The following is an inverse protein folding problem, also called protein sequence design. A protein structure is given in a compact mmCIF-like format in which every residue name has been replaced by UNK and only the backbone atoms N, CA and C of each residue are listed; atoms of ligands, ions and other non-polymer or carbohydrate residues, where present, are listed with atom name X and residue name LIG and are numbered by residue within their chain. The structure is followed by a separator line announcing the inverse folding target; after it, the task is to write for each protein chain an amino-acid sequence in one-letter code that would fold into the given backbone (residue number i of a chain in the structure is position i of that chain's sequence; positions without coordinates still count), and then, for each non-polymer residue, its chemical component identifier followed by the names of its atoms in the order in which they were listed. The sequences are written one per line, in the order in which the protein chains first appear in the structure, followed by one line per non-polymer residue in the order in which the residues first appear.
data_IF_804027588998
#
_entry.id   IF_804027588998
#
_cell.length_a   1.000
_cell.length_b   1.000
_cell.length_c   1.000
_cell.angle_alpha   90.00
_cell.angle_beta   90.00
_cell.angle_gamma   90.00
#
_symmetry.space_group_name_H-M   'P 1'
#
loop_
_entity.id
_entity.type
_entity.pdbx_description
1 polymer ?
#
# COMPACT_ATOMS: atom_id res chain seq x y z
N UNK A 1 -36.93 15.92 73.07
CA UNK A 1 -35.91 14.65 73.28
C UNK A 1 -36.24 13.88 71.92
N UNK A 2 -37.50 12.87 71.46
CA UNK A 2 -37.58 12.46 70.62
C UNK A 2 -37.22 12.94 69.33
N UNK A 3 -37.84 14.63 69.11
CA UNK A 3 -37.71 15.06 68.08
C UNK A 3 -36.01 15.18 67.77
N UNK A 4 -35.70 15.59 68.74
CA UNK A 4 -33.73 16.04 68.61
C UNK A 4 -33.19 14.28 67.97
N UNK A 5 -33.51 13.38 68.30
CA UNK A 5 -32.88 12.32 67.97
C UNK A 5 -33.31 12.21 66.75
N UNK A 6 -34.87 11.79 66.05
CA UNK A 6 -35.03 12.17 64.80
C UNK A 6 -34.59 12.95 64.18
N UNK A 7 -34.41 13.74 64.05
CA UNK A 7 -33.61 15.11 63.19
C UNK A 7 -32.25 14.62 63.05
N UNK A 8 -31.25 14.14 64.28
CA UNK A 8 -30.05 13.49 64.44
C UNK A 8 -30.08 12.36 63.65
N UNK A 9 -31.04 11.32 63.41
CA UNK A 9 -30.81 10.13 62.74
C UNK A 9 -31.18 10.75 61.20
N UNK A 10 -31.87 11.67 61.08
CA UNK A 10 -32.22 11.99 59.47
C UNK A 10 -30.68 13.01 59.01
N UNK A 11 -30.12 13.48 59.45
CA UNK A 11 -29.25 13.99 59.20
C UNK A 11 -27.96 13.66 58.87
N UNK A 12 -27.49 11.98 60.21
CA UNK A 12 -26.61 10.69 59.96
C UNK A 12 -26.63 9.74 58.53
N UNK A 13 -28.24 9.73 58.48
CA UNK A 13 -28.74 9.18 56.55
C UNK A 13 -28.13 9.87 55.67
N UNK A 14 -28.38 11.47 55.77
CA UNK A 14 -28.42 12.14 54.36
C UNK A 14 -26.88 12.33 54.30
N UNK A 15 -25.84 12.31 55.49
CA UNK A 15 -24.58 12.08 55.37
C UNK A 15 -24.12 10.92 54.51
N UNK A 16 -24.39 10.05 55.18
CA UNK A 16 -23.75 8.81 54.96
C UNK A 16 -24.36 8.76 53.39
N UNK A 17 -25.69 8.96 53.25
CA UNK A 17 -25.95 9.12 51.56
C UNK A 17 -25.12 9.63 50.83
N UNK A 18 -25.00 10.88 50.89
CA UNK A 18 -24.06 11.64 50.17
C UNK A 18 -22.28 11.33 50.14
N UNK A 19 -21.85 10.66 51.19
CA UNK A 19 -20.45 10.10 50.91
C UNK A 19 -20.38 8.97 50.08
N UNK A 20 -21.53 8.37 49.99
CA UNK A 20 -21.60 6.70 49.41
C UNK A 20 -21.84 7.03 47.75
N UNK A 21 -23.02 8.27 47.36
CA UNK A 21 -22.79 9.14 45.76
C UNK A 21 -21.43 9.76 45.91
N UNK A 22 -20.54 10.57 46.31
CA UNK A 22 -19.49 10.82 46.05
C UNK A 22 -17.88 9.80 45.89
N UNK A 23 -18.56 8.93 46.57
CA UNK A 23 -17.70 7.35 46.32
C UNK A 23 -18.00 6.67 45.35
N UNK A 24 -19.26 6.76 45.00
CA UNK A 24 -19.68 5.80 43.09
C UNK A 24 -19.33 7.33 42.12
N UNK A 25 -19.38 8.62 42.44
CA UNK A 25 -19.25 9.24 41.57
C UNK A 25 -17.42 9.02 40.74
N UNK A 26 -15.86 8.66 42.23
CA UNK A 26 -15.09 8.77 41.94
C UNK A 26 -14.73 7.59 41.43
N UNK A 27 -15.52 6.16 41.60
CA UNK A 27 -15.02 5.20 41.02
C UNK A 27 -15.51 5.27 39.49
N UNK A 28 -16.78 5.26 39.10
CA UNK A 28 -16.96 5.38 37.71
C UNK A 28 -16.11 6.58 36.87
N UNK A 29 -15.79 7.96 37.53
CA UNK A 29 -14.77 8.43 37.02
C UNK A 29 -13.38 7.37 36.26
N UNK A 30 -12.89 6.67 37.72
CA UNK A 30 -11.82 5.77 37.67
C UNK A 30 -11.97 4.99 36.47
N UNK A 31 -12.73 4.05 36.29
CA UNK A 31 -14.01 3.25 35.45
C UNK A 31 -13.49 3.85 34.36
N UNK A 32 -14.14 4.89 33.94
CA UNK A 32 -14.24 5.48 31.95
C UNK A 32 -13.01 5.73 32.28
N UNK A 33 -12.11 6.33 33.05
CA UNK A 33 -10.46 6.59 32.85
C UNK A 33 -9.62 5.54 32.38
N UNK A 34 -9.76 4.37 32.90
CA UNK A 34 -9.07 3.12 32.51
C UNK A 34 -10.12 2.42 31.16
N UNK A 35 -11.10 2.49 30.88
CA UNK A 35 -11.58 2.27 29.51
C UNK A 35 -11.28 2.97 28.15
N UNK A 36 -11.07 4.34 28.51
CA UNK A 36 -10.72 5.26 27.65
C UNK A 36 -8.86 4.73 27.37
N UNK A 37 -8.11 4.77 28.31
CA UNK A 37 -6.84 4.23 28.35
C UNK A 37 -6.83 2.54 27.65
N UNK A 38 -7.72 2.31 27.64
CA UNK A 38 -7.66 0.97 26.86
C UNK A 38 -8.01 0.65 25.70
N UNK A 39 -9.18 1.69 24.99
CA UNK A 39 -9.51 2.08 24.08
C UNK A 39 -8.41 2.69 23.35
N UNK A 40 -7.77 3.30 23.74
CA UNK A 40 -6.56 4.65 23.15
C UNK A 40 -5.26 3.73 23.02
N UNK A 41 -4.86 2.68 23.92
CA UNK A 41 -4.15 1.62 24.04
C UNK A 41 -4.21 0.79 22.49
N UNK A 42 -5.34 0.42 22.02
CA UNK A 42 -5.54 -0.87 21.58
C UNK A 42 -5.86 0.07 19.40
N UNK A 43 -6.25 1.22 20.09
CA UNK A 43 -5.88 2.08 18.65
C UNK A 43 -5.22 2.30 18.48
N UNK A 44 -3.87 2.81 18.78
CA UNK A 44 -2.45 2.91 18.76
C UNK A 44 -2.05 1.52 18.53
N UNK A 45 -2.43 0.39 18.55
CA UNK A 45 -1.73 -1.20 17.85
C UNK A 45 -2.34 -1.22 16.80
N UNK A 46 -3.68 -1.16 16.30
CA UNK A 46 -4.67 -1.43 15.54
C UNK A 46 -3.67 -0.62 14.29
N UNK A 47 -3.04 1.14 14.63
CA UNK A 47 -2.37 1.62 13.65
C UNK A 47 -1.47 1.38 13.29
N UNK A 48 -0.21 1.26 14.21
CA UNK A 48 0.65 0.36 14.21
C UNK A 48 0.76 -0.54 13.25
N UNK A 49 0.37 -1.62 13.53
CA UNK A 49 0.01 -2.78 12.57
C UNK A 49 -0.55 -2.48 11.06
N UNK A 50 -1.28 -1.58 11.08
CA UNK A 50 -1.72 -1.38 9.53
C UNK A 50 -0.43 -0.55 8.84
N UNK A 51 0.25 0.10 9.41
CA UNK A 51 1.76 0.89 9.36
C UNK A 51 3.13 -0.15 8.81
N UNK A 52 2.78 -1.15 9.75
CA UNK A 52 3.72 -2.38 9.14
C UNK A 52 3.51 -3.27 8.52
N UNK A 53 1.96 -3.54 7.51
CA UNK A 53 1.35 -4.29 7.15
C UNK A 53 1.23 -3.64 5.68
N UNK A 54 1.57 -2.23 5.72
CA UNK A 54 1.65 -1.06 4.30
C UNK A 54 3.35 -1.48 3.90
N UNK A 55 4.11 -1.53 5.03
CA UNK A 55 5.36 -1.45 4.49
C UNK A 55 6.03 -2.89 4.12
N UNK A 56 5.30 -4.03 5.06
CA UNK A 56 5.70 -5.63 4.35
C UNK A 56 5.23 -5.55 2.93
N UNK A 57 3.90 -5.26 2.54
CA UNK A 57 2.86 -5.24 0.96
C UNK A 57 4.30 -4.56 0.29
N UNK A 58 4.76 -3.17 0.53
CA UNK A 58 5.55 -2.99 -0.40
C UNK A 58 6.62 -3.68 -0.27
N UNK A 59 7.54 -4.06 0.08
CA UNK A 59 8.65 -5.03 0.35
C UNK A 59 8.13 -6.76 -0.34
N UNK A 60 7.07 -7.21 -0.33
CA UNK A 60 6.51 -7.97 -1.30
C UNK A 60 5.97 -8.04 -2.58
N UNK A 61 5.88 -6.52 -2.97
CA UNK A 61 5.45 -6.56 -4.44
C UNK A 61 5.99 -5.54 -5.22
N UNK A 62 6.80 -4.68 -4.54
CA UNK A 62 7.52 -3.65 -5.33
C UNK A 62 9.03 -4.28 -5.44
N UNK A 63 9.50 -4.10 -7.05
CA UNK A 63 10.89 -3.95 -6.85
C UNK A 63 11.80 -2.87 -6.78
N UNK A 64 12.07 -3.35 -5.83
CA UNK A 64 13.46 -1.90 -5.19
C UNK A 64 13.90 -1.01 -6.30
N UNK A 65 14.93 -1.76 -7.17
CA UNK A 65 15.36 -0.61 -8.22
C UNK A 65 14.13 0.19 -8.77
N UNK A 66 12.99 -0.21 -9.05
CA UNK A 66 12.55 0.37 -10.15
C UNK A 66 11.28 1.02 -9.82
N UNK A 67 10.88 0.70 -8.20
CA UNK A 67 9.44 0.71 -7.73
C UNK A 67 8.43 0.51 -8.49
N UNK A 68 8.57 -0.77 -9.32
CA UNK A 68 7.29 -1.50 -10.27
C UNK A 68 6.97 -2.59 -9.52
N UNK A 69 5.70 -3.05 -9.46
CA UNK A 69 5.53 -4.66 -9.09
C UNK A 69 6.76 -5.29 -9.61
N UNK A 70 6.88 -5.89 -8.36
CA UNK A 70 8.04 -7.07 -8.75
C UNK A 70 7.35 -8.48 -9.12
N UNK A 71 8.33 -9.12 -9.59
CA UNK A 71 7.85 -10.74 -9.69
C UNK A 71 6.95 -11.33 -9.18
N UNK A 72 6.53 -11.27 -7.55
CA UNK A 72 5.84 -12.09 -7.01
C UNK A 72 4.89 -11.26 -7.28
N UNK A 73 4.24 -10.21 -7.60
CA UNK A 73 2.95 -9.24 -8.26
C UNK A 73 2.49 -9.56 -10.07
N UNK A 74 4.07 -10.05 -10.42
CA UNK A 74 3.47 -10.23 -12.18
C UNK A 74 2.65 -11.63 -11.97
N UNK A 75 3.28 -12.11 -11.46
CA UNK A 75 3.00 -13.69 -11.02
C UNK A 75 1.72 -14.20 -10.40
N UNK A 76 1.17 -13.26 -9.63
CA UNK A 76 0.11 -13.17 -9.02
C UNK A 76 -1.32 -12.25 -10.10
N UNK A 77 -0.57 -11.51 -10.89
CA UNK A 77 -1.80 -11.26 -12.12
C UNK A 77 -1.61 -12.31 -13.11
N UNK A 78 -1.17 -12.90 -13.40
CA UNK A 78 -0.88 -13.72 -14.48
C UNK A 78 -1.68 -14.77 -14.10
N UNK A 79 -1.62 -15.31 -12.84
CA UNK A 79 -2.58 -16.55 -12.24
C UNK A 79 -3.74 -16.38 -11.12
N UNK A 80 -4.23 -14.73 -12.03
CA UNK A 80 -5.86 -14.68 -11.22
C UNK A 80 -6.58 -15.57 -11.79
N UNK A 81 -6.96 -16.33 -10.94
CA UNK A 81 -8.42 -17.10 -11.11
C UNK A 81 -9.96 -16.83 -11.69
N UNK A 82 -9.71 -15.45 -11.60
CA UNK A 82 -10.55 -14.66 -12.01
C UNK A 82 -10.66 -14.85 -13.98
N UNK A 83 -11.80 -15.66 -14.11
CA UNK A 83 -11.85 -15.79 -15.88
C UNK A 83 -12.15 -13.92 -16.16
N UNK A 84 -11.63 -14.04 -17.24
CA UNK A 84 -11.70 -12.54 -17.74
C UNK A 84 -13.14 -12.45 -18.59
N UNK A 85 -14.21 -11.60 -18.40
CA UNK A 85 -15.34 -11.76 -18.81
C UNK A 85 -15.64 -11.87 -20.45
N UNK A 86 -16.38 -12.81 -20.42
CA UNK A 86 -16.75 -12.89 -22.13
C UNK A 86 -17.02 -11.65 -22.88
N UNK A 87 -15.81 -11.48 -23.52
CA UNK A 87 -15.87 -10.06 -24.57
C UNK A 87 -14.86 -9.24 -23.87
N UNK A 88 -14.40 -9.74 -22.86
CA UNK A 88 -13.34 -8.39 -22.89
C UNK A 88 -11.93 -8.72 -23.37
N UNK A 89 -11.87 -8.31 -24.25
CA UNK A 89 -9.78 -8.33 -24.81
C UNK A 89 -8.60 -7.88 -23.75
N UNK A 90 -7.82 -8.78 -23.76
CA UNK A 90 -7.01 -9.19 -22.59
C UNK A 90 -5.51 -8.37 -23.91
N UNK A 91 -4.39 -7.70 -23.51
CA UNK A 91 -3.07 -7.84 -24.27
C UNK A 91 -2.35 -8.25 -23.35
N UNK A 92 -1.25 -9.17 -23.10
CA UNK A 92 0.09 -9.11 -22.41
C UNK A 92 0.95 -8.60 -23.17
N UNK A 93 1.60 -7.72 -22.55
CA UNK A 93 2.96 -6.99 -23.52
C UNK A 93 4.20 -7.72 -22.28
N UNK A 94 5.62 -8.59 -22.97
CA UNK A 94 6.56 -8.72 -23.03
C UNK A 94 7.56 -8.16 -22.99
N UNK A 95 8.63 -7.19 -22.69
CA UNK A 95 9.60 -6.83 -22.92
C UNK A 95 11.12 -7.29 -22.19
N UNK A 96 11.43 -7.21 -22.98
CA UNK A 96 13.23 -7.73 -22.86
C UNK A 96 14.08 -6.25 -22.93
N UNK A 97 14.86 -6.29 -21.97
CA UNK A 97 16.03 -5.35 -22.35
C UNK A 97 17.38 -5.90 -23.20
N UNK A 98 17.08 -5.08 -24.62
CA UNK A 98 18.46 -5.49 -25.37
C UNK A 98 19.59 -4.95 -24.53
N UNK A 99 21.04 -5.83 -24.83
CA UNK A 99 22.17 -5.49 -24.37
C UNK A 99 22.79 -5.45 -22.77
N UNK A 100 21.51 -5.64 -21.91
CA UNK A 100 22.30 -5.34 -20.52
C UNK A 100 23.48 -6.05 -20.26
N UNK A 101 23.42 -7.08 -20.66
CA UNK A 101 24.76 -8.04 -20.38
C UNK A 101 25.97 -7.07 -20.80
N UNK A 102 25.70 -6.16 -22.16
CA UNK A 102 26.98 -5.43 -22.80
C UNK A 102 27.25 -4.77 -22.05
N UNK A 103 26.21 -3.90 -21.55
CA UNK A 103 26.14 -2.58 -20.68
C UNK A 103 26.85 -2.88 -19.59
N UNK A 104 26.58 -3.77 -18.66
CA UNK A 104 27.47 -4.55 -17.59
C UNK A 104 28.62 -4.90 -17.45
N UNK A 105 29.17 -5.48 -19.06
CA UNK A 105 30.53 -5.76 -18.76
C UNK A 105 31.16 -4.74 -19.29
N UNK A 106 30.84 -3.83 -20.06
CA UNK A 106 31.65 -2.86 -20.77
C UNK A 106 31.39 -1.66 -19.80
N UNK A 107 30.50 -0.96 -19.58
CA UNK A 107 30.17 -0.03 -18.16
C UNK A 107 30.17 -0.22 -16.75
N UNK A 108 29.79 -1.59 -16.57
CA UNK A 108 29.66 -1.74 -15.01
C UNK A 108 27.91 -2.00 -14.75
N UNK A 109 28.11 -2.69 -13.29
CA UNK A 109 26.50 -3.22 -13.07
C UNK A 109 25.60 -1.57 -12.53
N UNK A 110 26.22 -0.55 -12.12
CA UNK A 110 25.84 0.83 -12.04
C UNK A 110 25.27 1.24 -13.36
N UNK A 111 25.79 0.90 -14.65
CA UNK A 111 25.10 1.30 -15.73
C UNK A 111 24.11 0.76 -16.02
N UNK A 112 24.08 -0.65 -15.45
CA UNK A 112 23.09 -1.51 -16.10
C UNK A 112 21.60 -1.15 -15.08
N UNK A 113 22.09 -0.96 -14.13
CA UNK A 113 20.48 -0.50 -13.26
C UNK A 113 20.11 0.79 -13.43
N UNK A 114 21.10 1.71 -14.00
CA UNK A 114 20.52 2.93 -14.09
C UNK A 114 19.81 2.54 -15.71
N UNK A 115 20.15 2.16 -16.71
CA UNK A 115 19.22 1.52 -17.70
C UNK A 115 18.01 0.53 -17.50
N UNK A 116 17.66 0.14 -16.40
CA UNK A 116 16.59 -0.92 -15.96
C UNK A 116 15.98 0.38 -15.40
N UNK A 117 16.69 0.85 -14.75
CA UNK A 117 15.40 1.96 -14.14
C UNK A 117 14.75 3.15 -14.90
N UNK A 118 15.59 3.61 -16.05
CA UNK A 118 15.56 4.07 -17.33
C UNK A 118 14.15 3.47 -17.33
N UNK A 119 13.79 2.34 -18.35
CA UNK A 119 13.52 1.98 -19.31
C UNK A 119 11.92 1.78 -18.15
N UNK A 120 12.08 1.50 -16.77
CA UNK A 120 10.90 1.21 -16.12
C UNK A 120 10.18 2.58 -15.86
N UNK A 121 10.54 3.67 -16.00
CA UNK A 121 10.08 5.22 -15.36
C UNK A 121 9.32 5.41 -17.37
N UNK A 122 10.14 4.84 -18.36
CA UNK A 122 9.42 4.98 -19.72
C UNK A 122 7.84 4.23 -19.46
N UNK A 123 8.57 2.89 -19.09
CA UNK A 123 7.29 2.14 -19.19
C UNK A 123 6.20 3.00 -18.16
N UNK A 124 6.29 3.05 -17.30
CA UNK A 124 5.46 3.85 -16.25
C UNK A 124 4.80 5.01 -16.90
N UNK A 125 5.63 6.07 -17.52
CA UNK A 125 4.81 6.79 -18.31
C UNK A 125 4.04 6.62 -19.30
N UNK A 126 4.10 5.26 -19.94
CA UNK A 126 3.56 4.86 -21.19
C UNK A 126 2.23 4.15 -21.28
N UNK A 127 2.28 3.27 -19.99
CA UNK A 127 1.06 2.76 -19.71
C UNK A 127 0.27 3.33 -18.76
N UNK A 128 -1.08 3.56 -19.02
CA UNK A 128 -1.63 4.26 -18.21
C UNK A 128 -2.08 3.83 -16.57
N UNK A 129 -2.16 4.57 -15.85
CA UNK A 129 -2.22 3.43 -14.29
C UNK A 129 -3.71 2.91 -14.47
N UNK A 130 -4.05 2.63 -15.00
CA UNK A 130 -5.61 1.56 -14.91
C UNK A 130 -5.20 0.05 -15.46
N UNK A 131 -3.64 0.21 -15.68
CA UNK A 131 -3.20 -1.16 -16.48
C UNK A 131 -1.96 -1.30 -15.40
N UNK A 132 -1.93 -2.81 -15.25
CA UNK A 132 -0.47 -3.53 -14.99
C UNK A 132 0.42 -3.47 -15.43
N UNK A 133 1.81 -2.77 -14.92
CA UNK A 133 2.96 -3.12 -15.52
C UNK A 133 4.11 -2.75 -14.37
N UNK A 134 5.20 -4.30 -14.65
CA UNK A 134 5.52 -4.69 -13.66
C UNK A 134 7.27 -5.48 -14.26
N UNK A 135 8.04 -5.03 -13.27
CA UNK A 135 9.32 -5.95 -13.28
C UNK A 135 9.67 -7.49 -13.35
N UNK A 136 9.31 -8.31 -14.10
CA UNK A 136 9.22 -9.87 -14.05
C UNK A 136 10.52 -10.63 -13.38
N UNK A 137 11.60 -10.02 -13.90
CA UNK A 137 12.64 -11.04 -14.28
C UNK A 137 13.92 -9.60 -14.14
N UNK A 138 15.39 -9.82 -14.36
CA UNK A 138 16.67 -9.21 -14.49
C UNK A 138 16.20 -7.81 -15.63
N UNK A 139 16.29 -8.24 -17.01
CA UNK A 139 15.79 -7.62 -18.29
C UNK A 139 14.51 -7.61 -18.24
N UNK A 140 13.43 -8.42 -17.93
CA UNK A 140 12.30 -8.55 -18.42
C UNK A 140 11.28 -7.62 -17.59
N UNK A 141 10.61 -7.60 -18.46
CA UNK A 141 8.58 -6.41 -17.99
C UNK A 141 7.75 -7.30 -18.55
N UNK A 142 6.54 -6.61 -17.64
CA UNK A 142 5.36 -7.14 -18.29
C UNK A 142 4.74 -6.13 -18.10
N UNK A 143 3.49 -5.96 -19.45
CA UNK A 143 2.29 -4.95 -18.96
C UNK A 143 0.69 -5.68 -19.32
N UNK A 144 0.14 -5.71 -18.52
CA UNK A 144 -1.09 -6.31 -19.27
C UNK A 144 -2.01 -5.26 -19.24
N UNK A 145 -2.88 -5.14 -20.71
CA UNK A 145 -3.99 -3.89 -20.82
C UNK A 145 -5.24 -4.88 -20.86
N UNK A 146 -5.96 -4.26 -20.45
CA UNK A 146 -7.66 -4.76 -20.33
C UNK A 146 -8.30 -4.07 -21.08
N UNK A 147 -8.97 -4.78 -21.47
CA UNK A 147 -10.16 -4.06 -22.17
C UNK A 147 -9.93 -2.88 -23.87
N UNK A 148 -8.58 -3.19 -24.34
CA UNK A 148 -8.65 -2.18 -25.33
C UNK A 148 -8.43 -3.29 -26.43
N UNK A 149 -8.76 -2.32 -27.73
CA UNK A 149 -9.13 -3.21 -28.79
C UNK A 149 -7.43 -3.46 -29.38
N UNK A 150 -7.26 -3.76 -30.44
CA UNK A 150 -5.71 -4.28 -31.60
C UNK A 150 -5.34 -2.58 -31.78
N UNK A 151 -6.02 -1.68 -32.10
CA UNK A 151 -5.56 0.12 -32.21
C UNK A 151 -4.84 0.45 -30.86
N UNK A 152 -5.46 0.04 -29.58
CA UNK A 152 -5.58 0.69 -28.55
C UNK A 152 -3.89 0.11 -28.03
N UNK A 153 -3.90 -0.93 -28.18
CA UNK A 153 -2.96 -1.69 -27.85
C UNK A 153 -1.55 -1.23 -28.05
N UNK A 154 -1.61 -0.95 -29.63
CA UNK A 154 -0.96 -0.68 -30.66
C UNK A 154 -0.07 0.73 -30.05
N UNK A 155 -1.22 1.72 -30.18
CA UNK A 155 -1.25 2.96 -29.62
C UNK A 155 -0.01 2.89 -28.65
N UNK A 156 -0.61 2.01 -27.24
CA UNK A 156 0.31 2.21 -26.19
C UNK A 156 1.52 1.57 -26.21
N UNK A 157 2.15 0.31 -27.36
CA UNK A 157 3.15 -0.14 -27.49
C UNK A 157 4.19 1.20 -28.25
N UNK A 158 3.21 1.94 -29.51
CA UNK A 158 3.96 2.91 -30.17
C UNK A 158 4.34 4.00 -28.80
N UNK A 159 3.67 4.62 -27.99
CA UNK A 159 4.21 5.18 -26.76
C UNK A 159 4.88 5.15 -26.27
N UNK A 160 5.69 3.99 -25.79
CA UNK A 160 6.50 2.98 -24.95
C UNK A 160 8.04 3.39 -26.03
N UNK A 161 7.58 2.78 -27.30
CA UNK A 161 8.79 2.82 -28.33
C UNK A 161 9.43 4.68 -28.47
N UNK A 162 8.22 5.38 -28.51
CA UNK A 162 8.86 6.84 -28.88
C UNK A 162 9.57 7.18 -27.30
N UNK A 163 9.19 7.06 -26.19
CA UNK A 163 9.62 7.39 -25.02
C UNK A 163 10.86 6.69 -25.08
N UNK A 164 11.04 5.12 -25.13
CA UNK A 164 12.40 4.75 -25.25
C UNK A 164 13.32 5.56 -25.82
N UNK A 165 13.08 5.86 -27.35
CA UNK A 165 14.09 6.19 -28.10
C UNK A 165 14.26 7.63 -28.39
N UNK A 166 13.83 8.54 -27.60
CA UNK A 166 13.80 10.14 -27.36
C UNK A 166 14.46 10.01 -25.42
N UNK A 167 14.83 8.80 -24.76
CA UNK A 167 15.00 8.62 -23.63
C UNK A 167 16.91 8.58 -24.21
N UNK A 168 17.32 7.68 -24.98
CA UNK A 168 18.08 6.91 -25.73
C UNK A 168 18.88 8.41 -26.83
N UNK A 169 18.12 9.11 -27.47
CA UNK A 169 18.44 10.47 -28.29
C UNK A 169 19.27 11.44 -26.95
N UNK A 170 18.64 11.93 -25.65
CA UNK A 170 18.82 12.70 -24.51
C UNK A 170 19.84 12.11 -24.14
N UNK A 171 20.06 10.96 -23.59
CA UNK A 171 21.62 9.61 -23.37
C UNK A 171 22.42 9.49 -23.81
N UNK A 172 22.74 9.49 -25.29
CA UNK A 172 24.12 9.02 -26.02
C UNK A 172 25.18 8.55 -25.28
N UNK A 173 25.28 7.48 -25.52
CA UNK A 173 26.71 6.94 -24.66
C UNK A 173 27.84 6.68 -25.49
#
# INVERSE_FOLDING_TARGET
QICDEAVGLSEAYSQRKATALDYLEKVVIVDILGLVLIIGAELIKAVRFAAQNKVLQKKVYLDEATGLPNKNKCEEILNDPNPIPDGEQVAMCVFDMNNLRTINNTLGHDKGDEYICSFAIQLRKAVPDEFFAGRDGGDEFIAVLKGLDHAGVRECLKKIREQSAEYSRQHPE
#
